data_IF_982313582815
#
_entry.id   IF_982313582815
#
_cell.length_a   1.000
_cell.length_b   1.000
_cell.length_c   1.000
_cell.angle_alpha   90.00
_cell.angle_beta   90.00
_cell.angle_gamma   90.00
#
_symmetry.space_group_name_H-M   'P 1'
#
loop_
_entity.id
_entity.type
_entity.pdbx_description
1 polymer ?
#
# COMPACT_ATOMS: atom_id res chain seq x y z
N UNK A 1 1.08 42.50 -1.87
CA UNK A 1 1.28 41.35 -1.48
C UNK A 1 0.59 40.17 -0.74
N UNK A 2 -0.55 40.47 -0.44
CA UNK A 2 -1.84 39.42 -0.38
C UNK A 2 -1.81 38.35 -1.23
N UNK A 3 -1.81 38.55 -2.79
CA UNK A 3 -2.35 37.72 -3.71
C UNK A 3 -1.20 36.44 -4.15
N UNK A 4 0.08 37.21 -4.07
CA UNK A 4 1.49 36.48 -4.13
C UNK A 4 0.63 34.84 -3.41
N UNK A 5 1.33 35.44 -1.92
CA UNK A 5 1.11 33.90 -0.79
C UNK A 5 -0.29 33.39 -1.51
N UNK A 6 -1.07 33.67 -1.93
CA UNK A 6 -2.45 32.37 -2.61
C UNK A 6 -1.83 32.15 -3.57
N UNK A 7 -1.52 32.71 -4.17
CA UNK A 7 -0.74 32.12 -5.80
C UNK A 7 0.03 31.16 -5.27
N UNK A 8 1.08 31.19 -4.67
CA UNK A 8 1.97 30.19 -3.96
C UNK A 8 1.68 29.03 -3.89
N UNK A 9 0.32 29.35 -2.78
CA UNK A 9 -0.38 28.23 -2.02
C UNK A 9 -1.11 27.20 -3.02
N UNK A 10 -1.22 27.74 -4.25
CA UNK A 10 -2.41 27.22 -5.61
C UNK A 10 -1.16 26.19 -6.04
N UNK A 11 -0.24 26.91 -6.63
CA UNK A 11 0.86 26.34 -7.65
C UNK A 11 1.58 25.17 -6.66
N UNK A 12 1.60 25.15 -5.50
CA UNK A 12 2.47 23.87 -4.88
C UNK A 12 1.47 23.05 -4.72
N UNK A 13 -0.14 23.32 -4.16
CA UNK A 13 -1.09 22.41 -4.41
C UNK A 13 -1.48 21.52 -5.69
N UNK A 14 -1.41 22.88 -6.88
CA UNK A 14 -1.61 21.91 -8.25
C UNK A 14 -0.60 21.48 -8.80
N UNK A 15 0.95 21.77 -8.03
CA UNK A 15 2.17 20.74 -8.51
C UNK A 15 1.83 18.96 -8.04
N UNK A 16 1.64 19.02 -6.38
CA UNK A 16 1.54 18.37 -5.97
C UNK A 16 0.52 17.03 -6.24
N UNK A 17 -1.10 17.49 -6.24
CA UNK A 17 -1.71 17.26 -7.33
C UNK A 17 -1.69 16.46 -8.60
N UNK A 18 -0.76 17.57 -9.22
CA UNK A 18 -0.52 16.59 -10.96
C UNK A 18 0.79 15.71 -11.04
N UNK A 19 1.76 15.48 -9.52
CA UNK A 19 2.50 14.12 -9.27
C UNK A 19 1.38 13.36 -8.80
N UNK A 20 0.13 13.18 -8.09
CA UNK A 20 -0.43 12.06 -7.59
C UNK A 20 -1.14 11.92 -9.05
N UNK A 21 -1.61 12.34 -9.52
CA UNK A 21 -2.32 12.16 -10.82
C UNK A 21 -1.22 11.48 -11.80
N UNK A 22 -0.12 11.38 -12.38
CA UNK A 22 0.63 10.77 -12.94
C UNK A 22 1.22 9.74 -12.00
N UNK A 23 1.17 9.44 -11.40
CA UNK A 23 1.49 8.44 -10.26
C UNK A 23 0.08 7.51 -10.19
N UNK A 24 -0.51 7.95 -10.26
CA UNK A 24 -2.24 6.84 -10.58
C UNK A 24 -2.53 6.97 -11.78
N UNK A 25 -1.97 7.40 -12.90
CA UNK A 25 -1.93 7.20 -14.47
C UNK A 25 -0.63 5.73 -14.66
N UNK A 26 0.40 5.89 -13.98
CA UNK A 26 1.26 4.76 -14.01
C UNK A 26 0.67 3.69 -13.41
N UNK A 27 -0.25 3.96 -12.64
CA UNK A 27 -0.31 2.54 -11.59
C UNK A 27 -0.62 1.27 -12.16
N UNK A 28 -1.72 1.35 -12.41
CA UNK A 28 -2.49 0.30 -13.82
C UNK A 28 -1.38 -0.46 -14.50
N UNK A 29 -0.58 0.33 -14.76
CA UNK A 29 0.61 -0.13 -16.40
C UNK A 29 1.60 -1.56 -15.29
N UNK A 30 1.64 -0.82 -13.65
CA UNK A 30 2.17 -1.96 -12.88
C UNK A 30 0.91 -3.21 -12.59
N UNK A 31 0.01 -3.29 -13.00
CA UNK A 31 -0.54 -4.53 -12.43
C UNK A 31 -0.85 -5.23 -13.91
N UNK A 32 -0.42 -5.13 -15.05
CA UNK A 32 -0.85 -5.72 -16.07
C UNK A 32 0.23 -6.83 -16.43
N UNK A 33 1.82 -7.23 -15.44
CA UNK A 33 2.32 -8.33 -15.17
C UNK A 33 2.21 -9.05 -14.08
N UNK A 34 0.74 -9.22 -13.60
CA UNK A 34 0.22 -9.91 -12.39
C UNK A 34 -0.20 -10.79 -12.63
N UNK A 35 0.21 -12.25 -12.32
CA UNK A 35 -0.54 -12.94 -12.95
C UNK A 35 -1.13 -13.93 -11.39
N UNK A 36 -2.31 -14.56 -11.02
CA UNK A 36 -2.84 -14.92 -9.75
C UNK A 36 -2.32 -16.87 -10.10
N UNK A 37 -1.33 -17.11 -9.46
CA UNK A 37 -0.92 -18.47 -9.24
C UNK A 37 -1.77 -19.48 -8.70
N UNK A 38 -2.07 -20.45 -8.71
CA UNK A 38 -3.71 -21.22 -8.42
C UNK A 38 -2.55 -22.64 -8.19
N UNK A 39 -2.87 -23.52 -6.87
CA UNK A 39 -2.21 -24.96 -7.23
C UNK A 39 -3.69 -25.47 -6.77
N UNK A 40 -3.86 -26.44 -7.64
CA UNK A 40 -4.83 -27.36 -7.06
C UNK A 40 -5.10 -28.57 -5.90
N UNK A 41 -5.94 -28.63 -5.17
CA UNK A 41 -5.59 -28.70 -3.66
C UNK A 41 -6.55 -30.15 -3.31
N UNK A 42 -5.31 -30.63 -3.29
CA UNK A 42 -5.63 -32.23 -3.06
C UNK A 42 -6.05 -33.13 -4.30
N UNK A 43 -7.78 -34.07 -3.80
CA UNK A 43 -8.23 -34.44 -5.26
C UNK A 43 -9.65 -33.71 -5.00
N UNK A 44 -9.78 -32.27 -4.76
CA UNK A 44 -10.41 -31.91 -4.82
C UNK A 44 -10.72 -30.96 -6.24
N UNK A 45 -12.03 -30.66 -7.02
CA UNK A 45 -12.08 -29.65 -7.90
C UNK A 45 -11.45 -28.43 -7.82
N UNK A 46 -10.96 -27.69 -6.68
CA UNK A 46 -10.49 -26.65 -5.82
C UNK A 46 -9.18 -26.40 -6.10
N UNK A 47 -8.92 -24.95 -6.52
CA UNK A 47 -7.28 -24.70 -6.59
C UNK A 47 -7.35 -23.60 -5.63
N UNK A 48 -5.95 -23.79 -4.72
CA UNK A 48 -6.14 -22.55 -4.19
C UNK A 48 -5.11 -21.57 -4.24
N UNK A 49 -5.45 -19.98 -4.16
CA UNK A 49 -4.60 -19.08 -4.23
C UNK A 49 -3.25 -19.32 -4.22
N UNK A 50 -2.12 -19.24 -4.58
CA UNK A 50 -0.70 -19.21 -3.74
C UNK A 50 0.20 -18.31 -3.98
N UNK A 51 1.64 -17.85 -3.39
CA UNK A 51 2.23 -16.90 -3.75
C UNK A 51 1.87 -15.38 -4.14
N UNK A 52 0.64 -14.91 -3.03
CA UNK A 52 0.40 -13.92 -2.89
C UNK A 52 1.61 -12.78 -2.34
N UNK A 53 2.18 -12.71 -1.90
CA UNK A 53 3.09 -11.93 -1.02
C UNK A 53 3.65 -10.43 -2.11
N UNK A 54 4.01 -11.55 -3.52
CA UNK A 54 3.97 -9.91 -4.24
C UNK A 54 2.96 -9.01 -4.88
N UNK A 55 1.58 -9.63 -5.01
CA UNK A 55 0.44 -8.65 -4.56
C UNK A 55 0.15 -7.57 -3.66
N UNK A 56 0.35 -8.29 -2.50
CA UNK A 56 0.13 -7.40 -1.38
C UNK A 56 1.29 -6.40 -0.81
N UNK A 57 2.54 -7.01 -1.67
CA UNK A 57 3.55 -6.23 -1.49
C UNK A 57 2.83 -4.40 -2.57
N UNK A 58 2.54 -4.93 -3.87
CA UNK A 58 2.12 -3.97 -4.78
C UNK A 58 1.06 -3.05 -4.54
N UNK A 59 -0.09 -3.67 -3.99
CA UNK A 59 -0.99 -3.05 -3.01
C UNK A 59 -0.63 -2.31 -2.31
N UNK A 60 0.37 -2.74 -1.27
CA UNK A 60 0.84 -1.89 -0.07
C UNK A 60 1.61 -0.97 -0.20
N UNK A 61 1.96 -0.71 -1.60
CA UNK A 61 3.06 0.43 -2.26
C UNK A 61 2.54 1.47 -2.49
N UNK A 62 1.37 1.21 -3.11
CA UNK A 62 0.26 1.99 -3.68
C UNK A 62 -0.23 2.70 -3.11
N UNK A 63 -1.21 2.22 -2.38
CA UNK A 63 -1.48 2.73 -1.25
C UNK A 63 -1.13 3.82 -0.38
N UNK A 64 0.34 3.51 0.19
CA UNK A 64 1.42 4.41 0.22
C UNK A 64 1.62 6.13 -0.65
N UNK A 65 1.46 5.76 -1.82
CA UNK A 65 1.58 6.31 -2.42
C UNK A 65 0.20 7.50 -3.07
N UNK A 66 -1.03 6.82 -2.79
CA UNK A 66 -2.02 7.60 -2.64
C UNK A 66 -2.21 8.66 -1.54
N UNK A 67 -2.16 8.48 -0.63
CA UNK A 67 -2.36 8.35 1.07
C UNK A 67 -1.90 9.48 1.37
N UNK A 68 -2.45 10.40 1.63
CA UNK A 68 -1.57 11.62 2.33
C UNK A 68 -1.17 11.33 3.64
N UNK A 69 0.12 12.49 3.73
CA UNK A 69 0.72 12.71 4.79
C UNK A 69 0.72 12.11 5.74
N UNK A 70 -0.62 12.69 7.02
CA UNK A 70 -0.77 12.61 8.24
C UNK A 70 -1.61 10.85 8.17
N UNK A 71 -1.87 10.36 7.36
CA UNK A 71 -2.76 8.98 7.58
C UNK A 71 -1.00 7.54 7.16
N UNK A 72 -0.63 8.12 6.40
CA UNK A 72 0.88 8.03 5.59
C UNK A 72 1.74 7.53 6.67
N UNK A 73 1.64 8.30 7.84
CA UNK A 73 2.82 7.98 8.73
C UNK A 73 2.34 7.15 9.94
N UNK A 74 1.11 7.24 10.20
CA UNK A 74 0.00 6.76 11.35
C UNK A 74 0.59 4.82 10.42
N UNK A 75 -0.12 4.68 9.40
CA UNK A 75 -0.15 3.55 8.76
C UNK A 75 1.80 2.69 8.75
N UNK A 76 2.24 3.36 8.65
CA UNK A 76 3.88 2.95 8.26
C UNK A 76 3.81 2.52 9.68
N UNK A 77 3.65 3.29 11.05
CA UNK A 77 4.03 3.14 12.39
C UNK A 77 2.95 1.66 12.70
N UNK A 78 1.72 2.03 12.46
CA UNK A 78 1.27 0.78 12.43
C UNK A 78 1.26 -0.78 12.00
N UNK A 79 2.02 -0.43 10.51
CA UNK A 79 2.86 -1.59 10.13
C UNK A 79 3.84 -2.27 10.47
N UNK A 80 4.59 -1.32 11.33
CA UNK A 80 6.24 -1.89 12.15
C UNK A 80 5.64 -2.37 13.40
N UNK A 81 4.62 -2.27 14.12
CA UNK A 81 3.59 -2.69 15.36
C UNK A 81 3.47 -4.01 14.84
N UNK A 82 2.52 -4.28 14.05
CA UNK A 82 2.15 -5.61 13.31
C UNK A 82 2.81 -6.16 13.27
N UNK A 83 4.04 -6.08 12.16
CA UNK A 83 5.40 -6.75 11.70
C UNK A 83 5.66 -7.84 13.13
N UNK A 84 6.12 -6.72 14.15
CA UNK A 84 6.56 -7.20 15.13
C UNK A 84 6.07 -8.47 16.28
N UNK A 85 4.48 -8.17 16.06
CA UNK A 85 3.56 -9.05 16.86
C UNK A 85 3.45 -10.18 15.67
N UNK A 86 3.59 -10.82 14.80
CA UNK A 86 3.47 -11.49 13.93
C UNK A 86 5.04 -12.22 13.91
N UNK A 87 5.81 -11.67 14.64
CA UNK A 87 6.92 -12.54 14.40
C UNK A 87 7.15 -13.02 15.94
N UNK A 88 6.57 -12.97 17.02
CA UNK A 88 6.64 -13.33 18.02
C UNK A 88 6.24 -14.15 19.03
N UNK A 89 6.51 -15.77 18.84
CA UNK A 89 5.36 -16.87 19.41
C UNK A 89 5.36 -16.71 20.85
N UNK A 90 6.35 -15.57 21.48
CA UNK A 90 6.80 -15.42 22.72
C UNK A 90 5.07 -14.13 22.91
N UNK A 91 4.36 -14.11 22.29
CA UNK A 91 3.63 -12.81 22.82
C UNK A 91 2.24 -13.82 23.45
N UNK A 92 2.06 -14.96 22.08
CA UNK A 92 0.70 -15.56 23.08
C UNK A 92 0.85 -15.98 24.12
N UNK A 93 2.34 -16.47 25.05
CA UNK A 93 2.14 -16.75 26.28
C UNK A 93 1.69 -16.30 27.39
N UNK A 94 2.48 -15.38 27.45
CA UNK A 94 2.31 -13.94 28.17
C UNK A 94 0.78 -13.35 28.56
N UNK A 95 -0.15 -13.62 27.62
CA UNK A 95 -1.51 -13.18 28.30
C UNK A 95 -2.62 -13.78 28.03
N UNK A 96 -2.06 -14.75 29.07
CA UNK A 96 -3.08 -15.93 29.74
C UNK A 96 -2.63 -15.87 31.43
#
# INVERSE_FOLDING_TARGET
>A
MQYISRIEEVSVTATKEFALEETLQRMPSEWNDICFEFLPYRDSDVSVLTRIEGIQALVGDHMLRVLPGPIKLALTDLRHVKYLHRRNPLFFIAAK
#
